data_IF_871685640692
#
_entry.id   IF_871685640692
#
_cell.length_a   1.000
_cell.length_b   1.000
_cell.length_c   1.000
_cell.angle_alpha   90.00
_cell.angle_beta   90.00
_cell.angle_gamma   90.00
#
_symmetry.space_group_name_H-M   'P 1'
#
loop_
_entity.id
_entity.type
_entity.pdbx_description
1 polymer ?
#
# COMPACT_ATOMS: atom_id res chain seq x y z
N UNK A 1 5.88 17.87 8.88
CA UNK A 1 5.80 16.75 9.81
C UNK A 1 6.09 15.53 8.96
N UNK A 2 7.86 14.76 8.70
CA UNK A 2 8.02 13.84 8.40
C UNK A 2 7.78 12.34 9.77
N UNK A 3 6.36 11.82 9.24
CA UNK A 3 6.48 10.66 10.23
C UNK A 3 7.22 9.59 9.52
N UNK A 4 8.43 8.89 10.27
CA UNK A 4 9.38 8.14 9.84
C UNK A 4 8.38 6.91 10.03
N UNK A 5 8.28 6.19 8.52
CA UNK A 5 7.21 5.16 8.47
C UNK A 5 7.69 3.85 9.84
N UNK A 6 7.39 3.30 10.50
CA UNK A 6 7.80 2.43 11.79
C UNK A 6 8.93 1.07 10.86
N UNK A 7 8.07 1.00 9.79
CA UNK A 7 9.16 0.06 9.00
C UNK A 7 9.13 0.61 7.17
N UNK A 8 10.79 0.66 6.89
CA UNK A 8 11.05 1.09 5.16
C UNK A 8 10.60 0.32 4.37
N UNK A 9 10.30 -0.82 4.63
CA UNK A 9 9.58 -1.96 3.87
C UNK A 9 8.24 -2.33 4.52
N UNK A 10 7.45 -2.83 3.65
CA UNK A 10 5.69 -3.74 4.11
C UNK A 10 6.25 -4.68 3.41
N UNK A 11 5.45 -5.89 3.58
CA UNK A 11 4.74 -6.88 3.14
C UNK A 11 3.37 -7.01 2.70
N UNK A 12 3.08 -7.41 1.43
CA UNK A 12 1.87 -7.77 1.67
C UNK A 12 1.42 -8.97 2.69
N UNK A 13 0.16 -8.85 2.95
CA UNK A 13 -0.26 -10.10 3.55
C UNK A 13 -1.72 -10.25 3.19
N UNK A 14 -2.15 -10.19 2.21
CA UNK A 14 -3.19 -10.68 1.52
C UNK A 14 -2.78 -12.14 1.15
N UNK A 15 -4.14 -12.96 1.63
CA UNK A 15 -3.37 -14.42 1.74
C UNK A 15 -3.83 -15.29 0.39
N UNK A 16 -4.76 -14.50 0.15
CA UNK A 16 -5.26 -15.27 -1.30
C UNK A 16 -5.41 -14.08 -3.07
N UNK A 17 -4.70 -13.03 -2.67
CA UNK A 17 -5.00 -11.95 -3.62
C UNK A 17 -4.23 -11.09 -3.70
N UNK A 18 -3.76 -10.21 -5.14
CA UNK A 18 -3.07 -9.60 -5.62
C UNK A 18 -3.10 -8.30 -4.40
N UNK A 19 -1.65 -7.56 -4.13
CA UNK A 19 -1.79 -6.19 -3.84
C UNK A 19 -2.50 -5.25 -4.67
N UNK A 20 -3.05 -4.36 -4.65
CA UNK A 20 -3.46 -3.58 -5.55
C UNK A 20 -3.40 -2.13 -5.30
N UNK A 21 -2.14 -1.67 -6.31
CA UNK A 21 -1.74 -0.36 -6.36
C UNK A 21 -2.20 0.62 -7.28
N UNK A 22 -2.72 1.33 -6.74
CA UNK A 22 -3.71 2.33 -7.00
C UNK A 22 -2.79 3.94 -7.66
N UNK A 23 -3.62 4.94 -8.27
CA UNK A 23 -2.78 6.33 -8.32
C UNK A 23 -3.16 7.15 -7.43
N UNK A 24 -4.47 6.99 -6.45
CA UNK A 24 -4.36 7.83 -5.22
C UNK A 24 -4.98 7.15 -3.93
N UNK A 25 -4.76 7.64 -3.01
CA UNK A 25 -5.46 7.07 -1.68
C UNK A 25 -6.83 6.67 -1.77
N UNK A 26 -6.98 6.22 -2.66
CA UNK A 26 -9.02 6.02 -3.17
C UNK A 26 -9.44 4.69 -3.25
N UNK A 27 -10.42 4.04 -3.07
CA UNK A 27 -10.60 2.70 -3.76
C UNK A 27 -11.00 2.61 -4.83
N UNK A 28 -11.61 3.85 -5.36
CA UNK A 28 -11.98 3.91 -6.96
C UNK A 28 -11.06 4.57 -7.41
N UNK A 29 -10.12 4.73 -7.31
CA UNK A 29 -9.01 5.33 -8.04
C UNK A 29 -8.67 3.83 -8.86
N UNK A 30 -7.94 4.97 -10.19
CA UNK A 30 -7.70 3.74 -11.47
C UNK A 30 -6.47 3.07 -10.58
N UNK A 31 -6.90 1.57 -10.54
CA UNK A 31 -5.13 0.44 -10.77
C UNK A 31 -3.99 0.65 -11.21
N UNK A 32 -2.90 0.80 -11.09
CA UNK A 32 -1.55 1.58 -11.51
C UNK A 32 -0.36 0.00 -12.07
N UNK A 33 -1.11 -0.51 -10.66
CA UNK A 33 -0.54 -2.05 -11.10
C UNK A 33 -1.48 -3.22 -9.79
N UNK A 34 -0.55 -4.39 -9.85
CA UNK A 34 -0.56 -4.98 -8.57
C UNK A 34 0.47 -5.99 -8.81
N UNK A 35 0.82 -5.93 -7.08
CA UNK A 35 2.26 -7.53 -6.53
C UNK A 35 1.37 -8.54 -5.87
N UNK A 36 1.69 -9.38 -6.30
CA UNK A 36 1.54 -10.76 -5.77
C UNK A 36 1.83 -10.74 -4.72
N UNK A 37 0.87 -11.56 -3.71
CA UNK A 37 1.03 -12.08 -2.08
C UNK A 37 2.31 -12.38 -1.65
N UNK A 38 3.13 -11.43 -0.42
CA UNK A 38 3.54 -11.79 0.33
C UNK A 38 5.13 -10.62 -0.17
N UNK A 39 4.99 -9.96 -1.47
CA UNK A 39 6.14 -9.14 -1.97
C UNK A 39 6.17 -8.15 -1.01
N UNK A 40 7.24 -7.65 -0.90
CA UNK A 40 8.06 -6.58 -0.79
C UNK A 40 8.07 -5.77 -0.94
N UNK A 41 7.71 -4.71 -0.42
CA UNK A 41 7.52 -3.27 -1.11
C UNK A 41 7.57 -2.10 -0.43
N UNK A 42 8.91 -0.97 -0.71
CA UNK A 42 9.38 0.03 -0.19
C UNK A 42 8.27 0.97 0.41
N UNK A 43 7.81 1.25 1.51
CA UNK A 43 7.27 2.41 2.00
C UNK A 43 7.43 4.03 1.86
N UNK A 44 6.93 4.43 1.32
CA UNK A 44 7.65 6.41 0.80
C UNK A 44 6.71 7.07 1.73
N UNK A 45 6.03 6.65 2.24
CA UNK A 45 4.88 7.83 2.85
C UNK A 45 3.55 7.30 3.35
N UNK A 46 2.96 8.02 4.29
CA UNK A 46 1.40 7.42 5.18
C UNK A 46 0.37 8.17 4.95
N UNK A 47 -0.78 8.42 4.19
CA UNK A 47 -1.37 8.93 3.93
C UNK A 47 -3.17 8.71 4.29
N UNK A 48 -4.10 9.39 4.57
CA UNK A 48 -5.61 9.30 4.93
C UNK A 48 -6.32 9.22 3.93
N UNK A 49 -7.19 8.35 3.67
CA UNK A 49 -7.88 7.90 2.06
C UNK A 49 -9.26 7.36 2.56
N UNK A 50 -10.00 7.01 1.47
CA UNK A 50 -11.27 6.44 1.47
C UNK A 50 -11.12 4.64 2.62
N UNK A 51 -11.91 4.76 3.24
CA UNK A 51 -12.01 3.45 4.10
C UNK A 51 -11.98 2.26 3.16
N UNK A 52 -10.88 1.20 3.37
CA UNK A 52 -11.02 -0.32 2.94
C UNK A 52 -11.08 -1.06 3.91
N UNK A 53 -12.09 -1.90 4.07
CA UNK A 53 -11.90 -3.20 4.86
C UNK A 53 -11.68 -2.35 6.40
N UNK A 54 -12.43 -1.16 6.87
CA UNK A 54 -12.37 -0.57 8.26
C UNK A 54 -11.10 0.53 8.61
N UNK A 55 -10.22 0.40 7.18
CA UNK A 55 -9.22 1.92 7.66
C UNK A 55 -9.11 2.46 6.56
N UNK A 56 -8.82 3.89 6.83
CA UNK A 56 -8.71 4.98 5.98
C UNK A 56 -6.97 5.13 6.20
N UNK A 57 -6.33 4.56 6.60
CA UNK A 57 -4.90 4.52 6.27
C UNK A 57 -4.38 3.75 4.77
N UNK A 58 -3.90 4.47 4.16
CA UNK A 58 -3.14 4.51 2.91
C UNK A 58 -1.59 4.29 2.75
N UNK A 59 -0.88 3.74 2.50
CA UNK A 59 0.77 3.61 2.13
C UNK A 59 0.88 3.62 0.94
N UNK A 60 2.09 4.89 0.53
CA UNK A 60 2.44 4.96 -0.34
C UNK A 60 3.60 3.85 -0.98
N UNK A 61 3.52 3.00 -1.80
CA UNK A 61 4.41 2.06 -2.62
C UNK A 61 5.09 2.16 -3.34
N UNK A 62 6.54 1.97 -3.32
CA UNK A 62 7.28 1.69 -4.25
C UNK A 62 7.83 0.33 -5.39
N UNK A 63 7.87 -0.20 -6.30
CA UNK A 63 8.71 -0.95 -6.14
C UNK A 63 8.97 -1.26 -7.90
N UNK A 64 10.51 -1.11 -7.86
CA UNK A 64 10.95 -0.95 -8.95
C UNK A 64 10.41 0.75 -9.56
N UNK A 65 9.93 0.89 -10.94
CA UNK A 65 9.11 1.50 -11.41
C UNK A 65 7.88 1.84 -11.09
N UNK A 66 7.15 0.63 -10.55
CA UNK A 66 5.93 1.00 -9.74
C UNK A 66 5.45 2.03 -8.63
N UNK A 67 4.58 2.90 -8.78
CA UNK A 67 4.56 3.51 -7.70
C UNK A 67 3.25 3.90 -7.49
N UNK A 68 2.48 3.99 -6.04
CA UNK A 68 0.66 4.35 -6.05
C UNK A 68 0.80 3.97 -4.40
N UNK A 69 -0.64 3.90 -4.28
CA UNK A 69 -1.47 3.80 -2.84
C UNK A 69 -1.87 2.43 -3.03
N UNK A 70 -1.61 1.77 -1.70
CA UNK A 70 -1.81 0.33 -1.62
C UNK A 70 -2.49 0.53 0.18
N UNK A 71 -3.84 -0.17 0.42
CA UNK A 71 -4.28 0.01 1.49
C UNK A 71 -3.76 -0.48 3.18
N UNK A 72 -3.52 0.53 3.83
CA UNK A 72 -2.60 -0.42 5.08
C UNK A 72 -3.12 -1.75 5.50
N UNK A 73 -4.46 -2.46 5.44
CA UNK A 73 -4.98 -3.12 5.99
C UNK A 73 -4.25 -4.82 5.10
N UNK A 74 -3.97 -4.46 3.86
CA UNK A 74 -2.86 -5.50 3.27
C UNK A 74 -1.69 -5.63 3.08
N UNK A 75 -0.91 -4.42 4.08
CA UNK A 75 0.47 -4.15 4.29
C UNK A 75 0.82 -4.02 5.69
N UNK A 76 1.80 -4.84 5.89
CA UNK A 76 2.12 -5.17 7.48
C UNK A 76 3.31 -4.83 7.21
N UNK A 77 4.31 -4.63 8.43
CA UNK A 77 5.64 -4.92 8.48
C UNK A 77 6.26 -5.96 8.34
N UNK A 78 7.32 -6.37 7.59
CA UNK A 78 8.00 -7.70 7.42
C UNK A 78 8.43 -8.55 9.02
#
# INVERSE_FOLDING_TARGET
>A
MRVTPVCATLKSTTEDAPLNVRSAACRDATKVGEQQSGTTVERLSIVDGTAVDGTTVWQEVRQGSLRGFATGADLACP
#
